data_IF_925003896647
#
_entry.id   IF_925003896647
#
_cell.length_a   1.000
_cell.length_b   1.000
_cell.length_c   1.000
_cell.angle_alpha   90.00
_cell.angle_beta   90.00
_cell.angle_gamma   90.00
#
_symmetry.space_group_name_H-M   'P 1'
#
loop_
_entity.id
_entity.type
_entity.pdbx_description
1 polymer ?
#
# COMPACT_ATOMS: atom_id res chain seq x y z
N UNK A 1 10.42 19.59 -33.06
CA UNK A 1 9.80 18.57 -33.77
C UNK A 1 9.19 17.52 -33.09
N UNK A 2 7.60 17.53 -33.85
CA UNK A 2 6.83 16.37 -32.42
C UNK A 2 6.69 14.90 -33.23
N UNK A 3 7.22 14.06 -32.20
CA UNK A 3 7.26 12.40 -32.84
C UNK A 3 8.20 11.78 -32.60
N UNK A 4 9.39 12.61 -32.27
CA UNK A 4 10.28 10.85 -31.84
C UNK A 4 9.87 10.46 -30.17
N UNK A 5 10.10 9.22 -30.46
CA UNK A 5 9.25 8.48 -29.16
C UNK A 5 11.00 8.79 -28.46
N UNK A 6 10.68 8.35 -27.19
CA UNK A 6 11.72 8.92 -26.03
C UNK A 6 12.70 7.98 -26.08
N UNK A 7 12.25 6.29 -27.05
CA UNK A 7 13.31 5.13 -27.61
C UNK A 7 14.37 5.67 -28.83
N UNK A 8 13.88 6.35 -29.45
CA UNK A 8 14.71 6.98 -30.44
C UNK A 8 15.42 8.08 -30.25
N UNK A 9 15.31 9.03 -29.27
CA UNK A 9 16.21 9.95 -28.90
C UNK A 9 17.14 9.18 -28.10
N UNK A 10 16.96 8.48 -26.94
CA UNK A 10 17.83 7.89 -26.06
C UNK A 10 19.08 6.76 -27.56
N UNK A 11 18.40 6.35 -28.50
CA UNK A 11 19.32 5.50 -29.24
C UNK A 11 20.27 6.75 -30.11
N UNK A 12 19.62 7.73 -30.64
CA UNK A 12 20.22 8.71 -31.31
C UNK A 12 21.37 9.23 -29.84
N UNK A 13 21.35 9.65 -28.72
CA UNK A 13 22.44 9.63 -27.34
C UNK A 13 23.78 8.60 -27.28
N UNK A 14 22.69 7.55 -27.81
CA UNK A 14 23.75 6.36 -27.15
C UNK A 14 24.94 5.60 -28.74
N UNK A 15 24.00 6.30 -29.91
CA UNK A 15 24.31 5.99 -31.22
C UNK A 15 25.87 7.54 -31.77
N UNK A 16 25.40 8.33 -30.84
CA UNK A 16 26.57 9.54 -30.70
C UNK A 16 27.78 9.57 -29.83
N UNK A 17 27.86 7.91 -28.83
CA UNK A 17 28.87 7.82 -28.41
C UNK A 17 30.02 7.52 -28.74
N UNK A 18 29.82 6.61 -29.79
CA UNK A 18 31.30 6.15 -30.55
C UNK A 18 32.58 7.09 -31.02
N UNK A 19 32.24 8.26 -31.08
CA UNK A 19 33.38 9.13 -31.63
C UNK A 19 33.44 10.36 -30.39
N UNK A 20 34.65 10.64 -30.17
CA UNK A 20 34.85 11.79 -29.52
C UNK A 20 34.83 12.95 -30.94
N UNK A 21 33.81 13.72 -30.76
CA UNK A 21 33.60 15.27 -31.36
C UNK A 21 32.74 15.83 -30.68
N UNK A 22 33.37 16.77 -29.95
CA UNK A 22 32.97 17.89 -29.32
C UNK A 22 31.65 18.62 -29.68
N UNK A 23 30.32 18.39 -29.32
CA UNK A 23 29.01 18.86 -29.62
C UNK A 23 29.21 20.33 -28.98
N UNK A 24 29.12 21.24 -29.85
CA UNK A 24 29.03 22.82 -29.62
C UNK A 24 27.81 23.15 -29.53
N UNK A 25 27.27 23.85 -28.66
CA UNK A 25 25.30 24.21 -28.70
C UNK A 25 25.35 25.24 -29.42
N UNK A 26 24.91 25.33 -30.95
CA UNK A 26 24.27 26.53 -31.49
C UNK A 26 23.09 25.99 -31.89
N UNK A 27 22.06 26.19 -31.41
CA UNK A 27 20.74 26.64 -31.57
C UNK A 27 19.78 26.63 -30.94
N UNK A 28 19.41 27.79 -30.03
CA UNK A 28 18.14 28.36 -29.25
C UNK A 28 17.57 29.08 -30.36
N UNK A 29 16.35 28.82 -30.28
CA UNK A 29 15.22 29.57 -30.86
C UNK A 29 14.51 30.25 -29.82
N UNK A 30 14.74 31.74 -29.73
CA UNK A 30 13.89 32.64 -28.72
C UNK A 30 12.21 32.38 -28.34
N UNK A 31 12.11 31.54 -27.34
CA UNK A 31 10.36 31.43 -26.80
C UNK A 31 10.26 32.54 -25.83
N UNK A 32 9.41 33.78 -26.05
CA UNK A 32 8.70 34.80 -25.28
C UNK A 32 7.44 34.09 -24.82
N UNK A 33 7.11 34.30 -23.58
CA UNK A 33 5.49 34.61 -23.37
C UNK A 33 4.92 33.65 -22.92
N UNK A 34 4.83 33.44 -21.71
CA UNK A 34 3.30 33.08 -21.21
C UNK A 34 2.43 32.23 -20.04
N UNK A 35 2.65 32.25 -19.02
CA UNK A 35 1.64 31.17 -17.67
C UNK A 35 2.15 30.49 -17.27
N UNK A 36 2.08 30.33 -16.13
CA UNK A 36 3.02 29.79 -14.68
C UNK A 36 1.98 28.55 -14.58
N UNK A 37 2.72 26.87 -15.47
CA UNK A 37 2.36 25.80 -14.91
C UNK A 37 3.75 25.47 -14.63
N UNK A 38 3.80 24.70 -13.63
CA UNK A 38 5.43 24.20 -12.94
C UNK A 38 5.53 22.86 -13.75
N UNK A 39 5.80 22.99 -15.12
CA UNK A 39 6.29 21.98 -16.06
C UNK A 39 8.20 22.32 -16.11
N UNK A 40 8.63 21.68 -15.81
CA UNK A 40 9.85 21.43 -16.12
C UNK A 40 10.17 21.48 -17.78
N UNK A 41 11.00 22.10 -18.13
CA UNK A 41 11.22 22.79 -18.98
C UNK A 41 12.39 21.75 -19.98
N UNK A 42 12.02 21.68 -21.16
CA UNK A 42 13.23 20.64 -21.99
C UNK A 42 14.53 20.88 -21.74
N UNK A 43 15.12 22.49 -21.48
CA UNK A 43 16.37 22.55 -21.58
C UNK A 43 17.09 22.17 -19.61
N UNK A 44 15.88 22.13 -18.67
CA UNK A 44 16.24 21.40 -17.63
C UNK A 44 15.87 19.82 -17.46
N UNK A 45 14.98 19.71 -18.21
CA UNK A 45 15.22 17.97 -18.11
C UNK A 45 16.63 17.74 -18.89
N UNK A 46 17.31 18.17 -20.27
CA UNK A 46 18.39 17.67 -20.07
C UNK A 46 19.84 18.16 -19.64
N UNK A 47 19.62 18.83 -18.41
CA UNK A 47 20.77 19.33 -17.90
C UNK A 47 20.38 18.37 -16.51
N UNK A 48 19.48 17.89 -16.22
CA UNK A 48 19.09 16.63 -15.32
C UNK A 48 20.10 15.82 -16.10
N UNK A 49 19.45 15.36 -17.49
CA UNK A 49 20.10 14.29 -18.12
C UNK A 49 21.75 13.90 -18.45
N UNK A 50 21.76 15.52 -18.36
CA UNK A 50 23.50 15.27 -18.99
C UNK A 50 24.44 14.89 -17.26
N UNK A 51 23.92 15.99 -16.12
CA UNK A 51 24.12 15.88 -15.05
C UNK A 51 24.36 14.13 -14.49
N UNK A 52 23.10 13.20 -14.33
CA UNK A 52 23.03 12.01 -14.43
C UNK A 52 24.04 11.30 -15.04
N UNK A 53 24.25 11.39 -16.64
CA UNK A 53 24.89 10.93 -17.10
C UNK A 53 26.21 10.89 -17.11
N UNK A 54 27.08 11.55 -15.87
CA UNK A 54 28.43 11.81 -15.27
C UNK A 54 28.79 11.21 -14.89
N UNK A 55 28.36 10.63 -14.29
CA UNK A 55 28.68 9.77 -13.09
C UNK A 55 28.21 7.86 -12.45
N UNK A 56 27.68 7.62 -13.49
CA UNK A 56 26.70 6.52 -13.61
C UNK A 56 27.16 5.52 -14.74
N UNK A 57 26.95 4.14 -14.60
CA UNK A 57 27.37 2.98 -15.65
C UNK A 57 26.44 3.12 -16.09
N UNK A 58 26.09 2.88 -17.66
CA UNK A 58 25.19 3.07 -18.43
C UNK A 58 24.19 2.36 -18.28
N UNK A 59 23.98 1.20 -18.14
CA UNK A 59 22.37 0.39 -17.60
C UNK A 59 22.09 0.76 -16.49
N UNK A 60 22.35 1.99 -15.74
CA UNK A 60 21.89 2.07 -14.07
C UNK A 60 21.36 3.34 -14.21
N UNK A 61 22.13 3.71 -15.01
CA UNK A 61 21.77 5.23 -15.71
C UNK A 61 20.44 5.43 -16.65
N UNK A 62 19.61 4.28 -17.26
CA UNK A 62 19.18 4.34 -18.12
C UNK A 62 17.84 4.18 -17.08
N UNK A 63 17.96 3.13 -16.00
CA UNK A 63 17.24 2.90 -15.35
C UNK A 63 16.06 4.35 -14.28
N UNK A 64 17.43 4.83 -13.89
CA UNK A 64 16.98 5.79 -12.93
C UNK A 64 16.72 7.46 -13.73
N UNK A 65 16.63 7.34 -15.03
CA UNK A 65 15.94 8.07 -16.19
C UNK A 65 15.07 8.30 -16.40
N UNK A 66 14.67 6.53 -16.53
CA UNK A 66 13.30 6.32 -17.22
C UNK A 66 12.37 6.21 -15.90
N UNK A 67 13.20 6.15 -14.55
CA UNK A 67 11.52 6.70 -13.20
C UNK A 67 11.42 7.99 -13.46
N UNK A 68 12.49 8.82 -13.79
CA UNK A 68 11.78 10.21 -13.67
C UNK A 68 11.27 10.57 -14.59
N UNK A 69 10.80 10.11 -16.01
CA UNK A 69 9.79 10.36 -16.62
C UNK A 69 8.55 9.55 -17.00
N UNK A 70 8.26 8.28 -15.81
CA UNK A 70 7.44 7.10 -15.86
C UNK A 70 6.35 7.92 -14.92
N UNK A 71 5.34 8.11 -15.97
CA UNK A 71 4.08 8.49 -15.45
C UNK A 71 2.76 7.77 -15.13
N UNK A 72 1.95 8.36 -13.86
CA UNK A 72 1.00 6.84 -13.21
C UNK A 72 -0.17 6.66 -14.32
N UNK A 73 -0.72 6.97 -15.34
CA UNK A 73 -1.49 6.63 -16.65
C UNK A 73 -0.95 5.12 -17.33
N UNK A 74 0.54 5.08 -16.96
CA UNK A 74 1.26 3.65 -17.44
C UNK A 74 0.75 2.61 -16.88
N UNK A 75 0.41 3.10 -15.60
CA UNK A 75 -0.41 1.85 -14.63
C UNK A 75 -1.66 1.87 -14.83
N UNK A 76 -2.24 2.07 -16.01
CA UNK A 76 -4.05 1.96 -15.94
C UNK A 76 -4.55 1.09 -16.89
N UNK A 77 -5.41 0.17 -16.26
CA UNK A 77 -6.26 -0.45 -16.74
C UNK A 77 -7.81 -0.32 -17.11
N UNK A 78 -8.42 -0.82 -17.66
CA UNK A 78 -9.95 -0.51 -17.48
C UNK A 78 -10.86 -1.98 -16.42
N UNK A 79 -11.33 -1.52 -15.42
CA UNK A 79 -12.16 -1.95 -14.16
C UNK A 79 -13.19 -1.77 -14.17
N UNK A 80 -13.92 -2.54 -14.51
CA UNK A 80 -15.49 -2.51 -13.92
C UNK A 80 -16.11 -2.45 -12.74
N UNK A 81 -16.59 -1.49 -12.66
CA UNK A 81 -17.14 -1.48 -10.70
C UNK A 81 -17.61 -2.82 -10.42
N UNK A 82 -18.43 -3.44 -10.92
CA UNK A 82 -19.32 -4.99 -10.86
C UNK A 82 -17.86 -6.09 -10.50
N UNK A 83 -16.25 -5.69 -10.42
CA UNK A 83 -15.71 -6.71 -10.29
C UNK A 83 -15.01 -6.51 -8.66
N UNK A 84 -14.92 -5.00 -8.68
CA UNK A 84 -14.85 -4.39 -6.49
C UNK A 84 -15.70 -5.36 -6.10
N UNK A 85 -15.07 -6.22 -5.62
CA UNK A 85 -16.02 -6.80 -4.44
C UNK A 85 -16.44 -6.64 -3.41
N UNK A 86 -17.39 -6.27 -2.78
CA UNK A 86 -17.89 -5.51 -1.85
C UNK A 86 -18.03 -6.46 -0.26
N UNK A 87 -18.43 -7.92 -0.95
CA UNK A 87 -18.57 -9.05 0.80
C UNK A 87 -17.26 -9.57 0.17
N UNK A 88 -16.76 -10.41 1.60
CA UNK A 88 -16.11 -11.57 1.72
C UNK A 88 -16.44 -12.69 1.08
N UNK A 89 -15.50 -13.84 0.87
CA UNK A 89 -16.61 -15.23 0.08
C UNK A 89 -17.16 -15.68 1.28
N UNK A 90 -17.72 -16.23 0.96
CA UNK A 90 -17.91 -17.27 2.26
C UNK A 90 -17.55 -18.09 3.00
N UNK A 91 -16.30 -18.41 2.31
CA UNK A 91 -15.59 -19.22 3.56
C UNK A 91 -13.89 -18.47 2.64
N UNK A 92 -13.28 -18.82 3.66
CA UNK A 92 -11.66 -18.11 3.81
C UNK A 92 -10.77 -19.20 2.94
N UNK A 93 -10.31 -19.14 2.26
CA UNK A 93 -9.35 -20.14 1.09
C UNK A 93 -10.32 -20.42 -0.38
N UNK A 94 -11.65 -19.71 -0.30
CA UNK A 94 -12.30 -20.02 -1.67
C UNK A 94 -12.41 -19.34 -2.40
N UNK A 95 -11.33 -18.44 -2.54
CA UNK A 95 -11.19 -17.34 -3.79
C UNK A 95 -10.11 -18.18 -4.76
N UNK A 96 -10.86 -17.49 -5.97
CA UNK A 96 -9.45 -17.90 -7.09
C UNK A 96 -7.79 -17.14 -6.58
N UNK A 97 -6.94 -17.65 -7.51
CA UNK A 97 -5.68 -17.58 -7.45
C UNK A 97 -5.69 -17.32 -8.69
N UNK A 98 -4.42 -15.95 -9.18
CA UNK A 98 -4.00 -15.86 -10.76
C UNK A 98 -2.28 -16.59 -10.28
N UNK A 99 -1.68 -17.75 -10.42
CA UNK A 99 -0.37 -17.62 -10.53
C UNK A 99 0.45 -17.14 -11.68
N UNK A 100 1.43 -16.45 -11.50
CA UNK A 100 1.99 -15.67 -12.59
C UNK A 100 3.31 -16.21 -12.13
N UNK A 101 4.23 -16.24 -13.33
CA UNK A 101 5.40 -17.33 -12.96
C UNK A 101 6.15 -17.83 -14.45
N UNK A 102 7.38 -17.13 -14.70
CA UNK A 102 8.37 -17.06 -16.40
C UNK A 102 7.26 -16.70 -17.31
N UNK A 103 6.56 -15.62 -17.70
CA UNK A 103 5.99 -15.70 -18.31
C UNK A 103 4.72 -16.31 -18.54
N UNK A 104 4.28 -17.04 -18.17
CA UNK A 104 2.93 -17.45 -18.09
C UNK A 104 1.86 -17.36 -17.04
N UNK A 105 0.64 -17.43 -17.13
CA UNK A 105 -0.68 -17.22 -16.26
C UNK A 105 -1.40 -18.60 -16.01
N UNK A 106 -1.85 -18.81 -14.99
CA UNK A 106 -2.33 -19.63 -14.23
C UNK A 106 -3.54 -19.73 -13.48
N UNK A 107 -5.11 -20.12 -14.25
CA UNK A 107 -5.91 -20.04 -13.23
C UNK A 107 -6.08 -21.19 -12.27
N UNK A 108 -6.02 -20.83 -10.98
CA UNK A 108 -5.69 -21.90 -9.90
C UNK A 108 -6.81 -21.06 -9.02
N UNK A 109 -7.23 -21.99 -7.57
CA UNK A 109 -8.02 -21.55 -6.43
C UNK A 109 -6.91 -21.17 -5.34
N UNK A 110 -7.38 -20.64 -4.68
CA UNK A 110 -6.56 -19.99 -3.39
C UNK A 110 -6.15 -21.58 -1.90
N UNK A 111 -6.92 -22.42 -2.22
CA UNK A 111 -6.58 -23.79 -1.57
C UNK A 111 -5.42 -24.35 -2.31
N UNK A 112 -4.95 -24.21 -3.80
CA UNK A 112 -3.96 -25.47 -4.52
C UNK A 112 -2.53 -24.55 -4.08
N UNK A 113 -2.77 -23.56 -3.47
CA UNK A 113 -1.67 -22.45 -2.71
C UNK A 113 -0.51 -23.55 -1.94
N UNK A 114 -1.19 -24.61 -1.38
CA UNK A 114 -0.75 -25.73 -0.52
C UNK A 114 0.26 -26.35 -1.44
N UNK A 115 -0.31 -26.80 -2.32
CA UNK A 115 0.83 -27.87 -3.60
C UNK A 115 1.83 -26.89 -3.94
N UNK A 116 1.55 -25.48 -4.36
CA UNK A 116 2.89 -24.73 -4.62
C UNK A 116 3.54 -24.20 -4.25
N UNK A 117 3.65 -24.36 -2.83
CA UNK A 117 4.98 -23.84 -2.14
C UNK A 117 5.57 -24.97 -1.36
N UNK A 118 6.81 -25.00 -1.57
CA UNK A 118 7.22 -26.18 -1.20
C UNK A 118 8.45 -26.07 -0.04
N UNK A 119 8.37 -27.54 0.54
CA UNK A 119 9.42 -28.01 1.88
C UNK A 119 10.49 -26.96 1.92
N UNK A 120 10.35 -26.24 2.85
CA UNK A 120 11.85 -25.08 3.55
C UNK A 120 11.16 -23.73 2.75
N UNK A 121 9.91 -23.53 2.14
CA UNK A 121 10.30 -22.03 2.31
C UNK A 121 9.54 -21.48 3.56
N UNK A 122 9.70 -20.07 3.53
CA UNK A 122 9.31 -19.12 4.67
C UNK A 122 8.29 -18.78 4.02
N UNK A 123 6.81 -18.35 4.59
CA UNK A 123 5.62 -17.62 4.66
C UNK A 123 5.55 -16.52 5.50
N UNK A 124 5.81 -15.12 5.27
CA UNK A 124 5.93 -13.97 6.13
C UNK A 124 4.73 -13.36 5.95
N UNK A 125 3.79 -13.21 7.08
CA UNK A 125 2.56 -12.62 7.35
C UNK A 125 2.71 -11.15 7.94
N UNK A 126 1.68 -10.90 7.83
CA UNK A 126 1.56 -9.33 8.50
C UNK A 126 0.35 -9.94 9.66
N UNK A 127 0.71 -9.62 10.85
CA UNK A 127 0.42 -10.07 11.90
C UNK A 127 -0.49 -7.91 12.91
N UNK A 128 -0.22 -7.49 11.94
CA UNK A 128 -1.42 -6.35 12.41
C UNK A 128 -2.89 -6.32 12.44
N UNK A 129 -3.09 -6.40 13.40
CA UNK A 129 -4.24 -5.92 13.66
C UNK A 129 -5.07 -5.05 13.59
N UNK A 130 -6.56 -4.67 12.76
CA UNK A 130 -7.24 -3.48 12.37
C UNK A 130 -7.70 -2.83 13.93
N UNK A 131 -7.60 -1.91 13.88
CA UNK A 131 -8.15 -1.19 14.90
C UNK A 131 -9.54 -0.14 14.77
N UNK A 132 -10.64 -0.39 15.69
CA UNK A 132 -11.84 0.74 15.51
C UNK A 132 -11.66 2.52 15.36
N UNK A 133 -11.14 2.76 14.48
CA UNK A 133 -10.24 3.70 14.08
C UNK A 133 -11.33 4.50 13.54
N UNK A 134 -12.83 4.67 13.19
CA UNK A 134 -13.31 5.47 12.49
C UNK A 134 -14.56 6.27 13.72
N UNK A 135 -14.64 7.27 14.02
CA UNK A 135 -15.33 7.85 14.75
C UNK A 135 -16.27 9.20 14.64
N UNK A 136 -17.35 9.24 15.28
CA UNK A 136 -18.21 9.88 14.61
C UNK A 136 -18.66 10.69 16.00
N UNK A 137 -18.92 12.10 15.64
CA UNK A 137 -19.33 12.79 16.95
C UNK A 137 -19.56 14.75 16.51
N UNK A 138 -19.88 15.62 17.42
CA UNK A 138 -19.97 16.62 17.23
C UNK A 138 -19.22 18.16 17.57
N UNK A 139 -18.96 18.55 16.82
CA UNK A 139 -18.02 19.79 17.53
C UNK A 139 -18.83 20.49 18.77
N UNK A 140 -17.93 21.24 19.73
CA UNK A 140 -19.13 22.30 20.47
C UNK A 140 -20.09 23.30 19.98
N UNK A 141 -19.65 23.30 18.77
CA UNK A 141 -20.70 24.37 17.91
C UNK A 141 -21.56 23.81 17.45
N UNK A 142 -22.03 21.89 17.24
CA UNK A 142 -23.12 21.26 17.01
C UNK A 142 -22.72 20.74 15.40
N UNK A 143 -21.56 21.44 14.92
CA UNK A 143 -21.41 20.67 13.43
C UNK A 143 -20.77 19.28 13.89
N UNK A 144 -21.24 18.51 12.43
CA UNK A 144 -20.90 17.09 12.49
C UNK A 144 -19.48 16.99 12.34
N UNK A 145 -18.92 15.48 13.10
CA UNK A 145 -17.12 15.46 12.78
C UNK A 145 -17.49 13.73 12.48
N UNK A 146 -16.46 13.68 11.43
CA UNK A 146 -16.04 11.81 11.47
C UNK A 146 -14.32 12.00 12.27
N UNK A 147 -14.16 11.28 12.58
CA UNK A 147 -12.48 11.15 13.53
C UNK A 147 -11.81 9.94 12.45
N UNK A 148 -11.11 9.87 11.91
CA UNK A 148 -10.35 8.67 11.52
C UNK A 148 -9.09 8.69 11.94
N UNK A 149 -8.88 7.93 12.91
CA UNK A 149 -7.24 7.50 13.31
C UNK A 149 -6.39 7.15 12.90
N UNK A 150 -5.05 7.63 11.97
CA UNK A 150 -3.92 7.26 11.38
C UNK A 150 -3.15 6.47 12.05
N UNK A 151 -2.81 6.72 13.57
CA UNK A 151 -2.07 6.38 13.81
C UNK A 151 -2.17 6.66 15.77
N UNK A 152 -2.04 5.41 16.78
CA UNK A 152 -1.90 5.76 17.89
C UNK A 152 -0.51 6.23 18.73
N UNK A 153 -0.40 7.53 18.92
CA UNK A 153 1.14 8.64 19.08
C UNK A 153 1.20 7.64 20.94
N UNK A 154 0.06 7.58 21.61
CA UNK A 154 0.94 7.24 23.25
C UNK A 154 -0.74 6.32 23.94
N UNK A 155 -0.96 7.03 24.98
CA UNK A 155 -1.97 5.82 25.60
C UNK A 155 -3.12 7.06 25.45
N UNK A 156 -2.78 7.86 24.86
CA UNK A 156 -3.85 8.81 25.36
C UNK A 156 -3.85 9.56 24.12
N UNK A 157 -2.69 9.91 22.94
CA UNK A 157 -3.10 10.89 22.19
C UNK A 157 -2.78 9.64 20.53
N UNK A 158 -3.14 10.56 19.70
CA UNK A 158 -3.24 10.28 18.22
C UNK A 158 -3.15 11.48 17.27
N UNK A 159 -2.77 10.67 15.88
CA UNK A 159 -2.95 11.59 14.92
C UNK A 159 -3.79 11.10 13.84
N UNK A 160 -5.07 11.77 13.58
CA UNK A 160 -6.15 11.66 12.75
C UNK A 160 -6.13 12.36 11.62
N UNK A 161 -7.28 11.73 10.80
CA UNK A 161 -7.68 12.68 9.74
C UNK A 161 -9.44 12.89 10.53
N UNK A 162 -9.79 14.39 10.26
CA UNK A 162 -10.88 14.90 10.82
C UNK A 162 -11.67 15.70 9.47
N UNK A 163 -13.21 14.88 9.04
CA UNK A 163 -13.88 15.78 8.26
C UNK A 163 -15.03 16.30 9.40
N UNK A 164 -15.09 17.62 8.74
CA UNK A 164 -15.89 18.25 9.55
C UNK A 164 -16.30 19.73 8.24
N UNK A 165 -17.89 20.30 8.43
CA UNK A 165 -18.05 21.05 7.06
C UNK A 165 -16.67 22.48 7.60
N UNK A 166 -16.13 22.79 8.82
CA UNK A 166 -15.01 23.90 9.48
C UNK A 166 -14.39 22.89 9.66
N UNK A 167 -13.25 22.46 9.38
CA UNK A 167 -11.95 21.90 10.40
C UNK A 167 -11.84 22.92 11.86
N UNK A 168 -11.69 21.62 13.01
CA UNK A 168 -11.66 22.28 14.07
C UNK A 168 -10.32 22.60 14.26
N UNK A 169 -10.51 24.12 15.31
CA UNK A 169 -9.10 24.94 15.26
C UNK A 169 -8.69 23.97 16.58
N UNK A 170 -7.27 24.09 17.11
CA UNK A 170 -6.34 24.06 18.28
C UNK A 170 -6.95 24.70 18.75
N UNK A 171 -6.91 23.57 20.35
CA UNK A 171 -7.74 24.05 21.55
C UNK A 171 -9.19 24.23 21.64
N UNK A 172 -9.71 23.71 20.62
CA UNK A 172 -11.26 23.18 20.79
C UNK A 172 -11.50 21.46 20.74
N UNK A 173 -12.92 21.61 21.17
CA UNK A 173 -13.01 20.07 21.59
C UNK A 173 -14.27 19.37 20.89
N UNK A 174 -13.66 18.13 20.51
CA UNK A 174 -14.81 17.03 19.82
C UNK A 174 -15.99 16.33 20.94
N UNK A 175 -17.10 15.68 20.83
CA UNK A 175 -17.64 15.23 21.50
C UNK A 175 -18.19 13.86 20.67
N UNK A 176 -17.09 12.69 20.75
CA UNK A 176 -17.32 11.74 20.25
C UNK A 176 -18.56 10.87 21.32
N UNK A 177 -18.99 9.75 20.23
CA UNK A 177 -20.21 8.94 20.67
C UNK A 177 -20.02 7.53 19.50
N UNK A 178 -20.49 6.17 20.47
CA UNK A 178 -20.45 4.97 19.55
C UNK A 178 -21.75 5.60 18.36
N UNK A 179 -21.29 5.18 17.69
CA UNK A 179 -21.95 5.26 16.13
C UNK A 179 -23.64 4.71 16.42
N UNK A 180 -23.70 3.48 16.97
CA UNK A 180 -25.28 3.15 17.39
C UNK A 180 -25.82 4.26 18.50
N UNK A 181 -25.33 5.21 19.23
CA UNK A 181 -25.78 6.19 19.90
C UNK A 181 -25.51 7.36 19.01
N UNK A 182 -25.49 7.99 17.72
CA UNK A 182 -26.09 8.71 16.32
C UNK A 182 -26.84 8.58 15.82
N UNK A 183 -27.34 7.40 15.54
CA UNK A 183 -28.38 6.89 14.68
C UNK A 183 -29.68 7.33 14.61
N UNK A 184 -30.43 7.45 14.15
CA UNK A 184 -31.77 7.56 13.89
C UNK A 184 -32.45 7.00 12.55
N UNK A 185 -33.41 6.89 12.72
CA UNK A 185 -33.57 5.89 11.22
C UNK A 185 -32.87 5.03 10.64
N UNK A 186 -31.97 4.76 11.33
CA UNK A 186 -30.75 3.75 10.87
C UNK A 186 -29.49 4.23 10.32
N UNK A 187 -29.47 5.66 9.88
CA UNK A 187 -28.21 6.30 9.05
C UNK A 187 -27.78 7.25 10.51
N UNK A 188 -26.41 7.18 10.52
CA UNK A 188 -25.86 7.84 11.15
C UNK A 188 -25.62 9.54 11.22
N UNK A 189 -26.37 10.10 12.22
CA UNK A 189 -27.18 11.60 12.01
C UNK A 189 -25.84 12.68 12.44
N UNK A 190 -24.68 12.04 13.04
CA UNK A 190 -23.37 12.82 13.64
C UNK A 190 -24.01 13.66 14.97
N UNK A 191 -25.30 14.01 15.47
CA UNK A 191 -25.60 14.49 16.63
C UNK A 191 -25.82 13.08 18.02
N UNK A 192 -25.43 13.62 18.74
CA UNK A 192 -25.82 13.12 19.89
C UNK A 192 -27.27 13.10 20.60
N UNK A 193 -27.38 11.16 20.31
CA UNK A 193 -28.76 11.56 21.46
C UNK A 193 -28.47 12.06 23.00
N UNK A 194 -29.91 11.99 23.26
CA UNK A 194 -30.09 12.32 24.47
C UNK A 194 -29.57 11.55 25.36
N UNK A 195 -28.78 11.44 26.78
CA UNK A 195 -28.15 10.82 27.69
C UNK A 195 -27.11 9.63 26.73
N UNK A 196 -26.71 9.79 25.47
CA UNK A 196 -26.12 8.87 24.74
C UNK A 196 -24.50 9.29 25.64
N UNK A 197 -23.60 8.17 25.89
CA UNK A 197 -22.72 8.14 26.69
C UNK A 197 -21.38 8.90 25.49
N UNK A 198 -20.75 9.54 25.92
CA UNK A 198 -19.59 10.61 24.77
C UNK A 198 -18.32 10.44 25.80
N UNK A 199 -17.25 10.69 24.82
CA UNK A 199 -15.84 10.70 24.79
C UNK A 199 -15.48 12.08 24.44
N UNK A 200 -14.74 12.80 25.44
CA UNK A 200 -14.41 14.01 25.19
C UNK A 200 -12.55 14.11 24.42
N UNK A 201 -12.90 14.88 22.80
CA UNK A 201 -11.34 14.58 22.61
C UNK A 201 -10.79 16.21 22.54
N UNK A 202 -9.28 16.29 23.08
CA UNK A 202 -8.64 18.14 22.30
C UNK A 202 -8.64 17.96 21.42
N UNK A 203 -8.53 19.09 20.91
CA UNK A 203 -7.66 19.16 18.75
C UNK A 203 -6.03 20.21 19.50
N UNK A 204 -5.50 18.87 19.51
CA UNK A 204 -3.76 19.92 20.06
C UNK A 204 -3.01 20.95 18.56
N UNK A 205 -3.40 20.37 17.60
CA UNK A 205 -3.14 21.62 16.65
C UNK A 205 -2.94 20.39 15.48
N UNK A 206 -2.93 20.72 14.26
CA UNK A 206 -2.71 20.04 13.10
C UNK A 206 -1.31 20.35 12.23
N UNK A 207 -1.38 19.24 11.60
CA UNK A 207 -0.04 19.26 10.81
C UNK A 207 -0.52 18.47 9.39
N UNK A 208 -0.34 19.61 8.68
CA UNK A 208 -0.84 18.96 6.76
C UNK A 208 -2.32 19.19 6.73
N UNK A 209 -2.47 17.61 6.95
CA UNK A 209 -3.58 16.77 6.31
C UNK A 209 -4.25 16.30 8.00
N UNK A 210 -3.50 16.08 8.59
CA UNK A 210 -3.69 15.55 10.01
C UNK A 210 -3.86 16.28 11.14
N UNK A 211 -4.69 15.94 12.13
CA UNK A 211 -4.46 16.63 13.35
C UNK A 211 -4.23 16.04 14.27
N UNK A 212 -3.82 16.14 15.48
CA UNK A 212 -2.96 15.83 16.78
C UNK A 212 -4.17 15.92 17.23
N UNK A 213 -4.72 15.16 18.30
CA UNK A 213 -5.49 14.63 18.97
C UNK A 213 -5.73 13.76 20.49
N UNK A 214 -6.07 14.59 21.71
CA UNK A 214 -6.17 14.03 23.26
C UNK A 214 -7.36 13.69 23.26
N UNK A 215 -7.48 12.31 23.85
CA UNK A 215 -8.64 11.91 24.27
C UNK A 215 -8.94 12.05 25.71
N UNK A 216 -10.08 12.30 26.28
CA UNK A 216 -9.87 12.57 28.01
C UNK A 216 -10.39 11.19 28.59
N UNK A 217 -10.04 11.43 30.02
CA UNK A 217 -10.27 10.23 31.06
C UNK A 217 -8.77 9.32 31.35
N UNK A 218 -8.96 8.63 32.09
CA UNK A 218 -7.66 7.93 31.98
C UNK A 218 -7.75 6.56 31.20
N UNK A 219 -8.75 6.13 30.40
CA UNK A 219 -8.53 4.91 29.58
C UNK A 219 -7.71 4.91 28.72
N UNK A 220 -6.95 4.12 27.97
CA UNK A 220 -6.39 4.22 27.00
C UNK A 220 -7.01 4.07 25.67
N UNK A 221 -6.75 4.75 25.20
CA UNK A 221 -6.83 5.24 23.50
C UNK A 221 -7.68 3.60 22.76
N UNK A 222 -6.84 3.04 22.76
CA UNK A 222 -7.32 1.54 21.89
C UNK A 222 -8.64 0.88 22.96
N UNK A 223 -8.62 1.07 23.94
CA UNK A 223 -9.75 0.81 24.46
C UNK A 223 -11.01 1.65 24.45
N UNK A 224 -11.11 2.70 24.46
CA UNK A 224 -11.71 3.83 23.93
C UNK A 224 -11.91 3.97 22.68
N UNK A 225 -10.91 3.54 21.69
CA UNK A 225 -11.85 2.97 20.32
C UNK A 225 -12.39 1.82 20.16
N UNK A 226 -12.25 0.66 20.63
CA UNK A 226 -12.83 -0.59 21.05
C UNK A 226 -14.45 -0.48 21.51
N UNK A 227 -14.34 0.69 21.97
CA UNK A 227 -15.81 1.23 22.75
C UNK A 227 -16.59 2.06 21.84
N UNK A 228 -15.97 3.20 21.42
CA UNK A 228 -17.05 3.85 20.69
C UNK A 228 -16.53 3.69 19.61
N UNK A 229 -15.34 3.19 18.74
CA UNK A 229 -15.14 3.35 17.73
C UNK A 229 -15.95 2.29 16.62
N UNK A 230 -15.72 2.30 15.17
CA UNK A 230 -16.47 1.40 13.96
C UNK A 230 -15.40 1.07 13.02
N UNK A 231 -15.50 -0.06 12.96
CA UNK A 231 -14.15 -0.89 11.60
C UNK A 231 -14.12 0.42 10.02
N UNK A 232 -12.83 0.65 10.04
CA UNK A 232 -12.77 1.55 9.26
C UNK A 232 -12.92 1.11 7.77
N UNK A 233 -13.51 0.65 7.09
CA UNK A 233 -13.63 -0.32 5.61
C UNK A 233 -13.30 1.04 4.94
N UNK A 234 -12.61 0.46 3.74
CA UNK A 234 -11.92 1.37 2.34
C UNK A 234 -13.09 1.71 1.98
N UNK A 235 -13.10 2.92 1.25
CA UNK A 235 -14.13 4.07 0.61
C UNK A 235 -14.68 3.15 -0.51
N UNK A 236 -13.85 2.03 -1.38
CA UNK A 236 -14.88 1.38 -2.24
C UNK A 236 -15.43 0.08 -1.89
N UNK A 237 -15.49 -0.08 -0.27
CA UNK A 237 -16.57 -1.18 0.21
C UNK A 237 -17.74 0.35 0.78
N UNK A 238 -18.74 0.10 -0.15
CA UNK A 238 -20.06 1.02 -0.05
C UNK A 238 -21.03 0.85 1.11
N UNK A 239 -20.85 -0.57 1.67
CA UNK A 239 -22.02 -0.79 3.02
C UNK A 239 -21.33 0.45 3.88
N UNK A 240 -21.98 0.30 5.02
CA UNK A 240 -21.12 0.29 6.73
C UNK A 240 -21.30 -0.77 7.28
N UNK A 241 -19.76 -0.81 7.86
CA UNK A 241 -19.31 -2.15 8.70
C UNK A 241 -20.13 -2.74 9.10
N UNK A 242 -20.15 -3.76 9.04
CA UNK A 242 -21.26 -4.94 10.06
C UNK A 242 -20.67 -6.09 10.87
N UNK A 243 -21.35 -7.13 11.49
CA UNK A 243 -20.82 -7.96 12.20
C UNK A 243 -20.07 -8.98 11.23
N UNK A 244 -20.55 -9.01 10.18
CA UNK A 244 -19.25 -10.04 9.63
C UNK A 244 -18.16 -9.35 9.02
N UNK A 245 -18.48 -8.04 8.90
CA UNK A 245 -16.98 -7.00 8.39
C UNK A 245 -16.40 -7.26 9.59
N UNK A 246 -16.86 -7.09 10.74
CA UNK A 246 -15.83 -6.86 12.25
C UNK A 246 -14.96 -8.55 12.25
N UNK A 247 -15.42 -9.61 11.38
CA UNK A 247 -14.71 -10.80 11.86
C UNK A 247 -13.85 -11.08 10.68
N UNK A 248 -14.51 -10.51 9.70
CA UNK A 248 -13.80 -11.05 8.29
C UNK A 248 -12.85 -10.41 7.39
N UNK A 249 -13.00 -8.65 8.18
CA UNK A 249 -11.75 -7.87 7.40
C UNK A 249 -10.78 -7.58 8.97
N UNK A 250 -10.10 -9.12 9.72
CA UNK A 250 -9.41 -9.46 10.42
C UNK A 250 -8.84 -10.44 9.86
N UNK A 251 -7.42 -10.71 9.75
CA UNK A 251 -6.84 -12.22 10.12
C UNK A 251 -6.97 -13.17 10.64
N UNK A 252 -6.88 -14.29 10.69
CA UNK A 252 -6.87 -15.24 12.01
C UNK A 252 -5.71 -14.87 12.74
N UNK A 253 -4.56 -14.62 12.29
CA UNK A 253 -3.69 -14.38 13.25
C UNK A 253 -2.89 -12.82 13.40
N UNK A 254 -4.11 -12.07 13.38
CA UNK A 254 -3.96 -10.78 13.95
C UNK A 254 -3.49 -10.69 15.27
N UNK A 255 -2.54 -10.14 15.95
CA UNK A 255 -1.84 -9.84 16.81
C UNK A 255 -2.00 -8.20 17.49
N UNK A 256 -0.83 -7.52 16.83
CA UNK A 256 -0.42 -6.10 17.39
C UNK A 256 -1.15 -4.98 16.41
N UNK A 257 -2.27 -4.57 17.26
CA UNK A 257 -3.08 -3.87 17.23
C UNK A 257 -2.71 -2.17 17.24
N UNK A 258 -2.82 -1.07 15.69
CA UNK A 258 -2.69 -0.16 15.11
C UNK A 258 -2.58 0.16 13.84
N UNK A 259 -3.66 -0.74 13.10
CA UNK A 259 -3.48 -0.77 11.74
C UNK A 259 -5.36 -0.13 11.24
N UNK A 260 -5.51 0.68 10.56
CA UNK A 260 -6.24 1.40 10.16
C UNK A 260 -7.04 0.46 8.90
N UNK A 261 -6.17 -0.14 7.93
CA UNK A 261 -6.50 -1.54 7.01
C UNK A 261 -5.95 -3.04 7.62
N UNK A 262 -6.43 -3.92 7.31
CA UNK A 262 -6.50 -5.30 7.07
C UNK A 262 -4.88 -5.49 5.79
N UNK A 263 -4.29 -6.19 6.30
CA UNK A 263 -3.05 -6.87 5.52
C UNK A 263 -4.16 -7.93 4.52
N UNK A 264 -4.28 -7.11 3.65
CA UNK A 264 -5.87 -7.79 2.92
C UNK A 264 -5.87 -9.26 1.74
N UNK A 265 -4.41 -9.45 1.99
CA UNK A 265 -3.54 -10.72 1.21
C UNK A 265 -3.73 -12.07 2.24
N UNK A 266 -3.51 -11.62 3.71
CA UNK A 266 -3.85 -12.42 4.60
C UNK A 266 -5.52 -12.42 4.86
N UNK A 267 -6.15 -12.21 4.42
CA UNK A 267 -7.66 -12.46 4.61
C UNK A 267 -8.04 -14.14 4.32
N UNK A 268 -7.60 -14.43 3.36
CA UNK A 268 -7.85 -15.90 2.38
C UNK A 268 -7.62 -16.85 3.41
N UNK A 269 -6.52 -16.60 3.88
CA UNK A 269 -6.09 -17.58 4.88
C UNK A 269 -6.71 -18.10 6.31
N UNK A 270 -6.86 -19.35 6.57
CA UNK A 270 -7.61 -19.86 7.77
C UNK A 270 -7.05 -21.09 8.63
N UNK A 271 -7.38 -20.95 9.73
CA UNK A 271 -6.28 -22.15 10.82
C UNK A 271 -5.96 -23.15 9.83
N UNK A 272 -6.65 -24.15 9.31
CA UNK A 272 -6.33 -25.50 8.70
C UNK A 272 -5.16 -25.19 7.31
N UNK A 273 -5.40 -24.10 6.70
CA UNK A 273 -4.46 -24.27 5.30
C UNK A 273 -2.99 -23.49 6.11
N UNK A 274 -2.87 -23.02 7.08
CA UNK A 274 -1.62 -22.77 8.07
C UNK A 274 -0.99 -24.17 8.79
N UNK A 275 -2.09 -25.01 8.95
CA UNK A 275 -1.30 -25.74 9.62
C UNK A 275 -1.30 -26.66 8.53
N UNK A 276 -1.61 -27.03 7.26
CA UNK A 276 -1.16 -27.79 6.44
C UNK A 276 -0.16 -27.31 5.73
N UNK A 277 0.31 -26.09 5.79
CA UNK A 277 1.49 -25.72 5.47
C UNK A 277 2.80 -26.07 6.57
N UNK A 278 2.04 -25.57 7.63
CA UNK A 278 3.11 -26.38 8.46
C UNK A 278 3.39 -27.66 8.41
N UNK A 279 2.65 -28.98 8.18
CA UNK A 279 2.57 -30.11 7.90
C UNK A 279 3.48 -30.61 7.11
N UNK A 280 3.25 -29.66 6.16
CA UNK A 280 3.93 -29.36 4.32
C UNK A 280 5.75 -29.47 4.71
N UNK A 281 6.38 -28.94 6.06
CA UNK A 281 7.34 -28.13 6.32
C UNK A 281 7.82 -26.68 5.99
N UNK A 282 6.66 -26.02 5.28
CA UNK A 282 7.32 -24.29 5.94
C UNK A 282 7.04 -23.72 6.78
N UNK A 283 8.07 -23.11 6.41
CA UNK A 283 8.33 -22.02 7.93
C UNK A 283 7.34 -20.46 8.01
N UNK A 284 6.52 -20.69 8.85
CA UNK A 284 5.44 -19.20 8.99
C UNK A 284 6.31 -18.03 9.83
N UNK A 285 6.37 -17.38 9.40
CA UNK A 285 7.50 -16.06 10.28
C UNK A 285 6.32 -15.01 9.87
N UNK A 286 6.54 -14.08 10.92
CA UNK A 286 5.64 -12.57 11.15
C UNK A 286 6.41 -11.68 10.86
N UNK A 287 6.06 -10.30 10.13
CA UNK A 287 6.36 -8.91 10.63
C UNK A 287 4.91 -8.27 10.72
N UNK A 288 5.24 -7.16 11.64
CA UNK A 288 4.37 -6.20 12.12
C UNK A 288 4.72 -5.07 11.17
N UNK A 289 3.36 -4.27 10.17
CA UNK A 289 3.36 -3.09 9.55
C UNK A 289 2.08 -2.40 9.27
N UNK A 290 2.03 -1.35 10.29
CA UNK A 290 0.36 -0.81 10.91
C UNK A 290 0.47 0.45 9.67
N UNK A 291 -0.54 -0.67 8.46
CA UNK A 291 -1.21 0.40 7.81
C UNK A 291 -1.67 0.98 8.23
N UNK A 292 -1.63 2.44 7.60
CA UNK A 292 -2.32 3.66 7.70
C UNK A 292 -3.69 3.98 6.41
N UNK A 293 -4.39 4.63 6.78
CA UNK A 293 -5.67 5.35 6.07
C UNK A 293 -5.34 5.98 4.93
N UNK A 294 -3.30 6.55 4.16
CA UNK A 294 -3.38 6.79 3.71
C UNK A 294 -3.27 5.39 2.07
N UNK A 295 -3.40 4.75 3.04
CA UNK A 295 -2.96 3.20 1.50
C UNK A 295 -4.26 3.52 0.56
N UNK A 296 -5.70 4.29 1.19
CA UNK A 296 -6.47 4.38 0.55
C UNK A 296 -6.80 5.71 0.02
N UNK A 297 -6.12 6.66 -0.66
CA UNK A 297 -5.27 7.54 -0.96
C UNK A 297 -5.19 7.14 -2.51
N UNK A 298 -5.91 7.87 -3.79
CA UNK A 298 -5.35 8.06 -4.77
C UNK A 298 -4.11 9.15 -4.89
N UNK A 299 -3.35 8.12 -5.82
CA UNK A 299 -2.13 9.20 -6.78
C UNK A 299 -2.46 9.55 -7.14
N UNK A 300 -2.16 11.02 -7.12
CA UNK A 300 -2.45 12.82 -7.72
C UNK A 300 -1.45 12.94 -8.54
N UNK A 301 -0.25 12.49 -8.85
CA UNK A 301 0.89 13.40 -9.40
C UNK A 301 0.78 12.56 -10.49
N UNK A 302 1.22 13.18 -11.73
CA UNK A 302 1.38 12.69 -12.49
C UNK A 302 2.50 12.09 -13.34
N UNK A 303 3.75 12.53 -12.76
CA UNK A 303 5.04 11.43 -12.56
C UNK A 303 5.45 10.96 -11.41
N UNK A 304 5.67 9.43 -11.04
CA UNK A 304 5.24 8.62 -9.92
C UNK A 304 6.24 9.19 -9.03
N UNK A 305 7.58 9.78 -9.39
CA UNK A 305 8.79 10.64 -8.56
C UNK A 305 8.23 11.40 -7.94
N UNK A 306 7.07 12.20 -8.35
CA UNK A 306 6.36 13.47 -7.37
C UNK A 306 5.67 12.96 -6.15
N UNK A 307 5.38 11.63 -6.54
CA UNK A 307 4.73 11.10 -5.26
C UNK A 307 5.10 11.25 -4.04
N UNK A 308 4.81 11.75 -2.90
CA UNK A 308 5.04 11.30 -1.87
C UNK A 308 4.42 10.13 -0.80
N UNK A 309 5.31 9.48 -0.45
CA UNK A 309 5.00 8.25 0.36
C UNK A 309 4.37 8.70 1.85
N UNK A 310 3.34 7.81 2.83
CA UNK A 310 3.54 8.31 3.98
C UNK A 310 3.54 7.45 4.25
N UNK A 311 4.42 7.66 6.18
CA UNK A 311 5.26 6.71 6.69
C UNK A 311 4.37 5.67 7.91
N UNK A 312 5.07 4.68 7.68
CA UNK A 312 4.24 3.26 8.07
C UNK A 312 5.46 2.52 9.12
N UNK A 313 4.99 2.48 9.97
CA UNK A 313 5.38 1.94 11.36
C UNK A 313 5.85 0.08 10.97
N UNK A 314 7.06 -0.59 10.89
CA UNK A 314 7.46 -1.97 10.76
C UNK A 314 8.06 -2.12 12.19
N UNK A 315 7.88 -3.54 12.66
CA UNK A 315 8.66 -4.28 13.10
C UNK A 315 8.98 -5.82 12.61
N UNK A 316 10.60 -5.90 13.03
CA UNK A 316 10.77 -7.30 11.98
C UNK A 316 11.89 -8.14 13.62
N UNK A 317 11.24 -8.84 13.96
CA UNK A 317 11.40 -9.60 15.02
C UNK A 317 12.96 -10.73 14.44
N UNK A 318 13.70 -10.75 15.35
CA UNK A 318 15.29 -11.98 15.24
C UNK A 318 14.67 -12.96 14.78
N UNK A 319 13.13 -13.90 15.61
CA UNK A 319 13.07 -14.89 15.22
C UNK A 319 12.40 -15.28 13.58
N UNK A 320 12.52 -13.77 12.76
CA UNK A 320 11.67 -13.67 11.14
C UNK A 320 12.99 -13.63 10.70
N UNK A 321 14.19 -12.71 11.21
CA UNK A 321 15.66 -12.73 10.37
C UNK A 321 15.61 -14.19 10.47
N UNK A 322 15.68 -15.36 11.30
CA UNK A 322 16.32 -16.64 11.55
C UNK A 322 15.53 -17.60 10.83
N UNK A 323 14.64 -17.25 10.45
CA UNK A 323 13.15 -17.96 9.61
C UNK A 323 13.80 -17.96 8.53
N UNK A 324 14.02 -16.29 7.73
CA UNK A 324 14.37 -16.17 6.65
C UNK A 324 15.74 -16.61 6.06
N UNK A 325 16.88 -16.63 6.82
CA UNK A 325 17.87 -17.56 7.03
C UNK A 325 17.83 -18.63 6.82
N UNK A 326 17.27 -19.48 8.15
CA UNK A 326 17.00 -20.96 7.03
C UNK A 326 16.75 -21.25 5.75
N UNK A 327 15.56 -20.67 5.85
CA UNK A 327 14.89 -21.19 4.47
C UNK A 327 16.19 -20.84 3.16
N UNK A 328 16.26 -19.67 3.32
CA UNK A 328 17.96 -19.64 2.37
C UNK A 328 18.66 -20.38 1.91
N UNK A 329 19.11 -20.99 3.32
CA UNK A 329 19.88 -21.90 3.71
C UNK A 329 20.10 -23.10 3.34
N UNK A 330 18.78 -23.96 3.59
CA UNK A 330 17.88 -24.95 2.37
C UNK A 330 17.70 -24.72 1.38
N UNK A 331 17.72 -23.48 0.43
CA UNK A 331 17.56 -23.65 -1.04
C UNK A 331 15.58 -23.03 -1.01
N UNK A 332 15.35 -22.86 -0.08
CA UNK A 332 13.65 -22.27 0.15
C UNK A 332 13.43 -20.66 -0.42
N UNK A 333 12.39 -20.92 -0.55
CA UNK A 333 12.19 -19.20 -1.45
C UNK A 333 11.39 -18.10 -0.05
N UNK A 334 11.82 -17.30 -0.06
CA UNK A 334 10.71 -16.21 0.85
C UNK A 334 9.79 -15.27 -0.13
N UNK A 335 8.41 -15.77 0.81
CA UNK A 335 6.91 -15.68 0.48
C UNK A 335 6.67 -14.41 1.34
N UNK A 336 6.74 -13.46 0.76
CA UNK A 336 5.79 -12.36 1.16
C UNK A 336 4.36 -12.64 0.96
N UNK A 337 3.61 -12.71 2.28
CA UNK A 337 2.10 -12.07 1.76
C UNK A 337 1.51 -10.74 1.84
N UNK A 338 1.59 -10.53 1.20
CA UNK A 338 0.39 -9.16 0.78
C UNK A 338 1.59 -8.14 0.64
N UNK A 339 1.61 -6.92 -0.33
CA UNK A 339 2.31 -5.84 -0.50
C UNK A 339 3.00 -5.24 1.09
N UNK A 340 2.94 -5.43 2.17
CA UNK A 340 3.03 -5.19 3.66
C UNK A 340 3.91 -5.71 4.27
N UNK A 341 4.22 -7.07 3.62
CA UNK A 341 4.90 -7.82 4.48
C UNK A 341 6.07 -7.34 3.29
N UNK A 342 6.26 -7.33 2.05
CA UNK A 342 7.13 -7.46 1.23
C UNK A 342 7.99 -5.80 1.61
N UNK A 343 7.13 -4.86 1.60
CA UNK A 343 7.61 -3.40 1.94
C UNK A 343 8.08 -3.40 3.44
N UNK A 344 7.43 -4.21 4.89
CA UNK A 344 8.37 -4.26 5.82
C UNK A 344 9.99 -5.22 5.62
N UNK A 345 9.92 -6.47 5.12
CA UNK A 345 10.66 -7.00 4.71
C UNK A 345 11.84 -6.07 3.90
N UNK A 346 11.37 -5.75 2.68
CA UNK A 346 12.41 -4.74 1.83
C UNK A 346 12.90 -3.42 3.07
N UNK A 347 12.13 -3.20 3.43
CA UNK A 347 12.80 -1.85 4.55
C UNK A 347 13.91 -2.12 4.98
N UNK A 348 13.86 -3.44 5.92
CA UNK A 348 14.71 -3.81 6.59
C UNK A 348 15.61 -4.39 6.18
N UNK A 349 15.61 -4.57 5.13
CA UNK A 349 16.78 -4.86 4.19
C UNK A 349 17.25 -4.01 3.14
N UNK A 350 17.53 -2.82 3.66
CA UNK A 350 17.92 -1.65 2.65
C UNK A 350 19.19 -1.89 2.52
N UNK A 351 19.89 -1.58 3.76
CA UNK A 351 21.43 -2.31 3.94
C UNK A 351 21.75 -3.17 3.22
N UNK A 352 21.43 -4.24 2.23
CA UNK A 352 21.56 -5.57 1.78
C UNK A 352 21.17 -6.92 2.48
N UNK A 353 20.97 -6.46 4.07
CA UNK A 353 21.06 -7.73 4.36
C UNK A 353 19.58 -7.50 5.78
N UNK A 354 18.69 -8.49 5.85
CA UNK A 354 17.72 -8.64 6.35
C UNK A 354 17.78 -8.19 8.43
N UNK A 355 17.79 -7.24 8.62
CA UNK A 355 17.64 -7.01 9.97
C UNK A 355 16.68 -6.69 11.00
N UNK A 356 16.86 -7.33 12.22
CA UNK A 356 15.95 -7.41 13.37
C UNK A 356 15.65 -5.84 14.08
N UNK A 357 14.64 -5.49 14.58
CA UNK A 357 14.34 -4.58 14.73
C UNK A 357 12.90 -3.45 14.40
N UNK A 358 12.74 -2.23 15.15
CA UNK A 358 11.60 -1.18 14.39
C UNK A 358 12.09 0.22 13.55
N UNK A 359 11.07 0.28 12.80
CA UNK A 359 11.36 1.49 12.08
C UNK A 359 9.90 2.17 11.47
N UNK A 360 10.31 3.40 10.27
CA UNK A 360 9.44 3.65 9.79
C UNK A 360 10.12 3.37 8.54
N UNK A 361 9.23 3.48 7.92
CA UNK A 361 9.18 3.22 5.94
C UNK A 361 8.09 4.55 5.52
N UNK A 362 9.26 4.46 4.01
CA UNK A 362 8.27 5.50 3.19
C UNK A 362 8.85 5.00 1.87
N UNK A 363 9.28 3.49 2.03
CA UNK A 363 9.67 3.08 0.41
C UNK A 363 8.71 2.83 -0.41
N UNK A 364 8.87 3.43 -1.72
CA UNK A 364 8.14 3.49 -2.78
C UNK A 364 8.37 2.68 -3.73
N UNK A 365 8.26 1.82 -3.85
CA UNK A 365 8.53 0.44 -4.65
C UNK A 365 8.15 0.49 -6.22
N UNK A 366 8.63 0.89 -7.23
CA UNK A 366 8.37 1.18 -8.38
C UNK A 366 9.25 0.34 -9.90
N UNK A 367 8.93 -0.08 -10.93
CA UNK A 367 10.33 -0.76 -11.38
C UNK A 367 11.13 0.21 -11.63
N UNK A 368 12.06 -0.87 -11.90
CA UNK A 368 13.93 -0.78 -11.73
C UNK A 368 14.10 -1.00 -10.07
N UNK A 369 12.88 -1.54 -9.28
CA UNK A 369 13.65 -1.44 -7.67
C UNK A 369 14.42 -3.07 -7.91
N UNK A 370 15.16 -3.07 -7.13
CA UNK A 370 16.02 -4.08 -6.45
C UNK A 370 15.65 -4.47 -5.46
N UNK A 371 15.08 -6.30 -5.48
CA UNK A 371 14.42 -6.93 -4.08
C UNK A 371 15.73 -7.50 -3.43
N UNK A 372 15.81 -7.56 -2.12
CA UNK A 372 16.75 -7.99 -1.75
C UNK A 372 16.31 -9.30 -1.02
N UNK A 373 15.12 -9.43 -0.40
CA UNK A 373 14.59 -10.31 0.81
C UNK A 373 13.68 -11.36 -0.18
N UNK A 374 12.46 -10.47 -0.88
CA UNK A 374 11.51 -11.29 -1.19
C UNK A 374 11.23 -12.10 -2.46
N UNK A 375 11.33 -13.64 -2.68
CA UNK A 375 11.56 -14.23 -4.28
C UNK A 375 9.86 -14.65 -4.27
N UNK A 376 8.96 -14.74 -3.93
CA UNK A 376 7.62 -14.51 -4.24
C UNK A 376 6.69 -13.75 -3.62
N UNK A 377 5.79 -12.85 -4.02
CA UNK A 377 4.91 -12.43 -3.74
C UNK A 377 3.22 -13.06 -3.71
N UNK A 378 2.60 -12.96 -2.72
CA UNK A 378 0.92 -13.24 -2.88
C UNK A 378 0.62 -12.30 -2.42
N UNK A 379 -0.41 -11.62 -3.23
CA UNK A 379 -1.15 -10.14 -2.93
C UNK A 379 -2.62 -10.40 -3.57
N UNK A 380 -3.33 -9.15 -3.49
CA UNK A 380 -4.68 -8.79 -4.07
C UNK A 380 -4.49 -8.39 -5.41
N UNK A 381 -5.31 -8.45 -6.02
CA UNK A 381 -6.30 -6.91 -6.95
C UNK A 381 -5.73 -5.76 -6.60
N UNK A 382 -4.82 -5.15 -7.45
CA UNK A 382 -4.97 -3.67 -6.80
C UNK A 382 -5.43 -2.52 -7.79
N UNK A 383 -5.64 -1.44 -7.48
CA UNK A 383 -6.63 0.17 -8.45
C UNK A 383 -5.43 0.06 -9.12
N UNK A 384 -5.79 0.59 -10.41
CA UNK A 384 -5.77 1.60 -11.19
C UNK A 384 -4.76 2.17 -11.14
N UNK A 385 -3.77 2.85 -11.46
CA UNK A 385 -3.05 4.02 -10.73
C UNK A 385 -2.67 4.07 -9.44
N UNK A 386 -2.60 2.72 -9.26
CA UNK A 386 -2.32 2.97 -7.51
C UNK A 386 -0.64 2.63 -7.50
N UNK A 387 -0.45 3.14 -5.93
CA UNK A 387 1.35 2.94 -5.61
C UNK A 387 1.34 0.99 -5.56
N UNK A 388 0.13 0.31 -5.38
CA UNK A 388 0.32 -1.12 -5.26
C UNK A 388 0.35 -1.74 -6.30
N UNK A 389 -0.20 -1.69 -7.83
CA UNK A 389 -0.08 -1.95 -8.67
C UNK A 389 1.29 -1.56 -9.27
N UNK A 390 1.74 -0.45 -8.91
CA UNK A 390 3.19 0.09 -9.08
C UNK A 390 4.35 -1.31 -8.59
N UNK A 391 3.79 -0.97 -7.29
CA UNK A 391 4.70 -2.35 -6.91
C UNK A 391 4.98 -3.56 -7.45
N UNK A 392 3.60 -3.96 -7.80
CA UNK A 392 3.08 -5.36 -8.15
C UNK A 392 4.29 -5.23 -9.68
N UNK A 393 3.97 -4.55 -10.45
CA UNK A 393 4.75 -3.96 -12.37
C UNK A 393 5.88 -4.16 -11.87
N UNK A 394 6.64 -3.23 -10.53
CA UNK A 394 7.89 -3.91 -9.98
C UNK A 394 8.77 -5.10 -10.07
N UNK A 395 7.64 -5.82 -9.23
CA UNK A 395 7.97 -7.35 -8.95
C UNK A 395 7.86 -8.24 -10.00
N UNK A 396 6.64 -8.35 -10.29
CA UNK A 396 6.59 -9.44 -12.03
C UNK A 396 6.83 -8.64 -13.17
N UNK A 397 7.27 -7.48 -13.23
CA UNK A 397 7.42 -7.17 -14.58
C UNK A 397 6.08 -6.28 -15.10
N UNK A 398 6.64 -4.60 -15.65
CA UNK A 398 5.38 -3.99 -15.73
C UNK A 398 4.51 -4.42 -16.99
N UNK A 399 4.98 -4.94 -18.30
CA UNK A 399 4.08 -5.58 -19.06
C UNK A 399 3.30 -6.77 -18.82
N UNK A 400 4.33 -7.76 -18.57
CA UNK A 400 3.57 -8.74 -18.18
C UNK A 400 2.40 -8.77 -16.96
N UNK A 401 2.81 -7.93 -15.61
CA UNK A 401 1.61 -7.67 -14.55
C UNK A 401 0.30 -6.79 -15.43
N UNK A 402 0.44 -6.11 -16.11
CA UNK A 402 -0.42 -5.47 -16.65
C UNK A 402 -1.50 -6.46 -17.66
N UNK A 403 -0.69 -7.72 -18.69
CA UNK A 403 -1.73 -8.86 -19.60
C UNK A 403 -2.09 -9.53 -17.96
N UNK A 404 -1.35 -9.60 -17.25
CA UNK A 404 -1.90 -10.26 -16.10
C UNK A 404 -3.51 -9.77 -15.36
N UNK A 405 -3.61 -8.07 -15.20
CA UNK A 405 -4.37 -7.35 -14.98
C UNK A 405 -5.62 -7.56 -15.91
N UNK A 406 -5.51 -7.80 -17.10
CA UNK A 406 -5.89 -7.43 -18.15
C UNK A 406 -6.98 -9.04 -18.34
N UNK A 407 -6.02 -10.03 -18.15
CA UNK A 407 -6.58 -11.22 -18.09
C UNK A 407 -7.30 -11.98 -16.81
N UNK A 408 -7.28 -10.89 -15.97
CA UNK A 408 -8.13 -11.35 -14.51
C UNK A 408 -10.12 -10.23 -15.14
N UNK A 409 -9.52 -9.32 -15.31
CA UNK A 409 -10.65 -8.23 -15.61
C UNK A 409 -11.48 -9.41 -16.98
N UNK A 410 -10.95 -9.83 -17.77
CA UNK A 410 -11.54 -10.76 -19.04
C UNK A 410 -12.10 -12.01 -18.18
N UNK A 411 -11.28 -12.63 -17.55
CA UNK A 411 -12.08 -13.81 -16.15
C UNK A 411 -12.53 -13.93 -15.25
N UNK A 412 -13.14 -12.14 -15.24
CA UNK A 412 -14.15 -11.86 -13.96
C UNK A 412 -13.43 -12.28 -12.71
N UNK A 413 -11.96 -11.75 -12.65
CA UNK A 413 -11.56 -11.85 -11.19
C UNK A 413 -12.19 -10.91 -10.39
N UNK A 414 -11.93 -11.31 -9.03
CA UNK A 414 -12.83 -10.00 -8.26
C UNK A 414 -11.48 -9.30 -7.35
N UNK A 415 -11.49 -7.86 -7.48
CA UNK A 415 -10.88 -7.05 -7.03
C UNK A 415 -10.85 -6.31 -5.94
N UNK A 416 -9.84 -6.23 -5.26
CA UNK A 416 -9.99 -5.28 -3.70
C UNK A 416 -9.61 -6.45 -2.44
N UNK A 417 -9.94 -6.07 -1.16
CA UNK A 417 -10.15 -6.20 -0.32
C UNK A 417 -10.62 -7.59 -0.01
N UNK A 418 -11.53 -8.15 -0.26
CA UNK A 418 -12.51 -9.10 -0.22
C UNK A 418 -12.49 -9.28 -1.65
N UNK A 419 -11.98 -9.58 -2.47
CA UNK A 419 -11.45 -10.16 -4.29
C UNK A 419 -10.67 -11.48 -3.98
N UNK A 420 -10.42 -11.68 -5.38
CA UNK A 420 -9.10 -13.05 -5.63
C UNK A 420 -7.88 -12.69 -5.02
N UNK A 421 -7.07 -13.31 -5.24
CA UNK A 421 -5.29 -13.62 -5.05
C UNK A 421 -4.84 -13.58 -6.15
N UNK A 422 -3.25 -12.99 -6.65
CA UNK A 422 -2.31 -13.20 -7.67
C UNK A 422 -1.04 -14.16 -6.45
N UNK A 423 -0.58 -14.76 -7.02
CA UNK A 423 0.84 -15.30 -6.64
C UNK A 423 1.71 -15.34 -7.82
N UNK A 424 3.00 -14.35 -7.51
CA UNK A 424 3.62 -13.93 -8.23
C UNK A 424 5.05 -14.35 -8.27
N UNK A 425 5.80 -14.67 -9.32
CA UNK A 425 7.29 -14.98 -8.80
C UNK A 425 8.05 -13.74 -9.75
N UNK A 426 9.20 -13.55 -8.58
CA UNK A 426 9.99 -12.22 -9.10
C UNK A 426 10.20 -12.43 -10.28
N UNK A 427 10.57 -11.41 -11.25
CA UNK A 427 11.16 -11.44 -12.13
C UNK A 427 12.23 -10.32 -12.64
N UNK A 428 13.33 -11.37 -11.83
CA UNK A 428 14.60 -10.81 -12.12
C UNK A 428 15.07 -9.85 -13.49
N UNK A 429 14.24 -10.54 -14.49
CA UNK A 429 14.48 -9.64 -16.10
C UNK A 429 13.96 -8.28 -16.46
N UNK A 430 13.31 -8.09 -15.08
CA UNK A 430 12.27 -6.98 -15.17
C UNK A 430 13.16 -5.45 -15.37
N UNK A 431 14.20 -4.69 -15.41
CA UNK A 431 14.73 -3.92 -15.59
C UNK A 431 14.45 -2.76 -17.10
#
# INVERSE_FOLDING_TARGET
MPGLRFSEFIEALVGAGGGTRTLTPSLAPDFESGTSTSSITPAKEARIIHEAARHINYNTAFAEISLLFMRTDEFDFALPERLIAQHPPERRGASRLLYAHEGVLEDCRFADLVQMVEPNDVLVLNDTRVIKARLFGSKDSGGKVEVLVERVLSEREVVAQVRASHAPKAGSRILLAAERSLRSSGEPTGVLLAGADSLQVEVLGREGEFFHLRFGGDEPVLALLERYGSLPLPPYITHAADVEDEQRYQTVFAREAGAVAAPTAGLHFDEDMLQALRDKGVQIAYVTLHVGAGTFQPVRAEHIHEHVMHSERYEIQQQTVDAVARARRAGGRVIAVGTTSLRALESAAISGNLQAGSGETKIFITPGYRFNVVDVLLTNFHLPKSTLLMLVCAFGGMEQMLAAYRHAVEKEYRFFSYGDAMLIERNDHAL
#
